data_IF_544404486693
#
_entry.id   IF_544404486693
#
_cell.length_a   1.000
_cell.length_b   1.000
_cell.length_c   1.000
_cell.angle_alpha   90.00
_cell.angle_beta   90.00
_cell.angle_gamma   90.00
#
_symmetry.space_group_name_H-M   'P 1'
#
loop_
_entity.id
_entity.type
_entity.pdbx_description
1 polymer ?
#
# COMPACT_ATOMS: atom_id res chain seq x y z
N UNK A 1 -5.41 5.60 -30.07
CA UNK A 1 -4.49 4.93 -29.06
C UNK A 1 -3.35 4.89 -29.07
N UNK A 2 -2.46 6.01 -28.54
CA UNK A 2 -1.06 5.81 -28.50
C UNK A 2 -0.26 5.30 -27.61
N UNK A 3 0.59 3.71 -27.95
CA UNK A 3 0.92 3.05 -27.05
C UNK A 3 1.71 3.74 -26.59
N UNK A 4 2.88 5.03 -26.97
CA UNK A 4 3.94 5.33 -26.03
C UNK A 4 3.70 5.73 -24.69
N UNK A 5 2.29 6.09 -24.23
CA UNK A 5 2.26 6.80 -22.86
C UNK A 5 1.90 5.56 -21.97
N UNK A 6 1.74 4.07 -22.65
CA UNK A 6 1.70 3.02 -21.19
C UNK A 6 3.33 2.39 -20.98
N UNK A 7 4.04 2.95 -21.87
CA UNK A 7 5.45 2.65 -21.59
C UNK A 7 5.94 3.40 -20.10
N UNK A 8 5.92 4.55 -20.28
CA UNK A 8 6.60 5.34 -19.46
C UNK A 8 6.07 5.46 -17.53
N UNK A 9 5.57 4.53 -17.43
CA UNK A 9 4.54 4.00 -16.46
C UNK A 9 5.10 2.60 -15.43
N UNK A 10 6.11 1.79 -16.45
CA UNK A 10 6.26 -0.05 -16.22
C UNK A 10 7.42 0.06 -14.34
N UNK A 11 6.87 0.25 -13.01
CA UNK A 11 8.54 0.06 -13.05
C UNK A 11 8.54 0.88 -11.76
N UNK A 12 7.21 1.67 -10.81
CA UNK A 12 7.12 2.59 -10.06
C UNK A 12 6.18 2.31 -8.76
N UNK A 13 7.05 1.84 -8.08
CA UNK A 13 6.35 1.62 -6.31
C UNK A 13 5.96 2.92 -6.34
N UNK A 14 4.99 3.26 -6.28
CA UNK A 14 4.52 5.12 -5.11
C UNK A 14 4.05 5.89 -6.36
N UNK A 15 4.20 6.38 -7.81
CA UNK A 15 3.98 7.23 -8.46
C UNK A 15 1.97 7.78 -8.36
N UNK A 16 1.69 7.39 -7.64
CA UNK A 16 -0.21 7.73 -7.10
C UNK A 16 -0.26 7.42 -5.72
N UNK A 17 -0.08 7.72 -4.53
CA UNK A 17 -0.83 8.14 -3.46
C UNK A 17 -1.29 9.45 -3.28
N UNK A 18 -0.51 10.36 -3.55
CA UNK A 18 -1.43 11.68 -3.84
C UNK A 18 -1.15 12.44 -5.20
N UNK A 19 -1.53 11.94 -6.20
CA UNK A 19 -1.82 12.83 -7.48
C UNK A 19 -2.88 13.97 -6.90
N UNK A 20 -2.77 15.09 -6.17
CA UNK A 20 -4.24 15.91 -7.20
C UNK A 20 -4.66 16.08 -8.32
N UNK A 21 -5.83 15.79 -8.51
CA UNK A 21 -6.17 16.29 -9.98
C UNK A 21 -4.88 16.93 -10.86
N UNK A 22 -4.39 16.90 -11.21
CA UNK A 22 -3.06 17.47 -13.05
C UNK A 22 -4.56 18.39 -13.16
N UNK A 23 -4.62 19.90 -13.15
CA UNK A 23 -5.55 20.38 -14.11
C UNK A 23 -5.40 19.91 -15.48
N UNK A 24 -5.80 18.42 -15.95
CA UNK A 24 -5.64 18.63 -17.16
C UNK A 24 -6.46 17.29 -17.43
N UNK A 25 -6.87 17.39 -18.98
CA UNK A 25 -7.64 16.24 -19.47
C UNK A 25 -7.75 14.78 -19.27
N UNK A 26 -7.06 14.63 -18.36
CA UNK A 26 -6.37 13.03 -18.09
C UNK A 26 -6.80 12.83 -16.35
N UNK A 27 -7.44 13.82 -16.11
CA UNK A 27 -7.49 13.78 -14.31
C UNK A 27 -8.87 12.56 -14.38
N UNK A 28 -8.35 11.27 -14.43
CA UNK A 28 -9.31 10.16 -14.50
C UNK A 28 -8.88 9.15 -13.60
N UNK A 29 -9.55 8.01 -13.05
CA UNK A 29 -9.52 6.54 -12.32
C UNK A 29 -8.20 5.92 -13.31
N UNK A 30 -7.26 5.41 -12.98
CA UNK A 30 -6.32 4.99 -13.45
C UNK A 30 -5.76 3.81 -12.66
N UNK A 31 -5.97 2.84 -14.21
CA UNK A 31 -5.36 1.61 -13.75
C UNK A 31 -3.74 1.45 -13.26
N UNK A 32 -3.59 0.83 -12.27
CA UNK A 32 -2.20 0.55 -11.26
C UNK A 32 -1.93 -0.65 -11.32
N UNK A 33 -0.22 -0.65 -11.50
CA UNK A 33 0.24 -2.17 -11.49
C UNK A 33 0.96 -1.81 -11.05
N UNK A 34 1.47 -2.71 -9.81
CA UNK A 34 2.67 -2.46 -8.96
C UNK A 34 2.45 -3.77 -8.13
N UNK A 35 3.84 -4.27 -7.55
CA UNK A 35 4.14 -4.82 -6.20
C UNK A 35 4.42 -4.92 -5.18
N UNK A 36 3.65 -5.67 -4.38
CA UNK A 36 3.31 -5.87 -3.14
C UNK A 36 4.11 -6.88 -2.39
N UNK A 37 3.90 -6.72 -0.96
CA UNK A 37 4.88 -7.58 -0.61
C UNK A 37 4.08 -8.43 0.66
N UNK A 38 4.06 -9.33 1.23
CA UNK A 38 3.70 -9.88 2.40
C UNK A 38 4.02 -10.91 3.16
N UNK A 39 4.38 -10.67 4.64
CA UNK A 39 5.19 -11.17 5.36
C UNK A 39 4.52 -12.67 5.96
N UNK A 40 4.54 -13.81 5.62
CA UNK A 40 3.89 -14.69 6.53
C UNK A 40 4.32 -16.14 7.27
N UNK A 41 3.86 -17.60 7.22
CA UNK A 41 4.16 -18.05 7.95
C UNK A 41 4.36 -19.30 6.98
N UNK A 42 4.85 -20.56 7.33
CA UNK A 42 4.38 -21.88 6.34
C UNK A 42 2.53 -22.13 6.14
N UNK A 43 1.76 -21.15 6.61
CA UNK A 43 0.30 -21.60 6.23
C UNK A 43 0.02 -20.70 5.82
N UNK A 44 -0.72 -21.23 4.58
CA UNK A 44 -1.27 -20.56 3.25
C UNK A 44 -2.56 -19.40 3.55
N UNK A 45 -2.70 -18.39 3.78
CA UNK A 45 -3.96 -17.51 3.59
C UNK A 45 -4.15 -17.04 2.05
N UNK A 46 -5.96 -16.92 1.73
CA UNK A 46 -6.13 -15.60 0.58
C UNK A 46 -5.26 -14.36 0.52
N UNK A 47 -5.03 -14.33 -0.75
CA UNK A 47 -4.85 -12.59 -0.73
C UNK A 47 -6.38 -11.81 -0.75
N UNK A 48 -6.93 -11.81 0.04
CA UNK A 48 -8.35 -10.73 0.67
C UNK A 48 -8.42 -10.70 1.66
N UNK A 49 -8.77 -9.25 2.21
CA UNK A 49 -8.92 -8.80 3.37
C UNK A 49 -7.36 -8.90 4.44
N UNK A 50 -6.50 -8.57 3.44
CA UNK A 50 -5.15 -8.61 3.69
C UNK A 50 -3.99 -7.08 3.90
N UNK A 51 -3.45 -7.13 4.89
CA UNK A 51 -2.26 -6.15 5.20
C UNK A 51 -1.06 -6.58 4.49
N UNK A 52 -0.60 -5.63 3.09
CA UNK A 52 0.37 -5.60 2.40
C UNK A 52 1.53 -4.47 2.34
N UNK A 53 2.79 -5.06 2.10
CA UNK A 53 3.41 -3.44 1.88
C UNK A 53 4.37 -3.28 0.31
N UNK A 54 5.07 -2.18 0.89
CA UNK A 54 6.01 -2.13 -0.51
C UNK A 54 7.31 -2.81 0.23
N UNK A 55 8.02 -3.03 -0.62
CA UNK A 55 9.03 -3.82 -0.34
C UNK A 55 10.07 -3.31 0.97
N UNK A 56 9.85 -1.92 1.18
CA UNK A 56 10.77 -1.84 2.23
C UNK A 56 9.65 -1.69 3.38
N UNK A 57 8.55 -1.19 3.25
CA UNK A 57 7.03 -1.86 4.38
C UNK A 57 7.52 -2.92 5.14
N UNK A 58 7.96 -3.84 4.32
CA UNK A 58 7.94 -5.37 4.57
C UNK A 58 9.01 -5.22 5.55
N UNK A 59 10.18 -4.85 4.56
CA UNK A 59 11.46 -4.93 5.88
C UNK A 59 11.26 -4.40 7.15
N UNK A 60 10.87 -2.96 7.29
CA UNK A 60 10.42 -2.13 8.35
C UNK A 60 9.35 -2.96 8.75
N UNK A 61 8.41 -3.79 9.06
CA UNK A 61 7.53 -4.86 9.67
C UNK A 61 8.49 -5.59 10.30
N UNK A 62 9.55 -6.54 9.45
CA UNK A 62 10.19 -7.67 10.07
C UNK A 62 10.81 -7.09 10.95
N UNK A 63 11.91 -5.43 10.95
CA UNK A 63 12.77 -5.16 12.13
C UNK A 63 12.07 -4.81 13.30
N UNK A 64 10.49 -4.16 12.78
CA UNK A 64 10.04 -3.11 13.73
C UNK A 64 9.23 -3.93 14.84
N UNK A 65 8.26 -5.22 14.06
CA UNK A 65 7.65 -5.71 14.35
C UNK A 65 7.69 -7.73 15.28
N UNK A 66 8.56 -7.97 13.90
CA UNK A 66 8.19 -9.53 13.84
C UNK A 66 9.74 -10.05 15.02
N UNK A 67 11.10 -8.91 14.69
CA UNK A 67 12.38 -9.40 15.11
C UNK A 67 12.49 -8.90 16.33
N UNK A 68 11.75 -7.48 16.75
CA UNK A 68 11.76 -7.19 17.76
C UNK A 68 10.88 -7.45 19.17
N UNK A 69 9.89 -8.57 18.43
CA UNK A 69 8.97 -9.08 19.65
C UNK A 69 9.78 -9.70 20.82
N UNK A 70 9.02 -9.63 21.65
CA UNK A 70 9.85 -10.69 23.38
C UNK A 70 9.99 -11.98 22.99
N UNK A 71 9.34 -12.43 21.81
CA UNK A 71 9.05 -13.87 21.91
C UNK A 71 10.07 -14.85 21.27
N UNK A 72 11.27 -14.34 21.81
CA UNK A 72 12.96 -14.72 21.62
C UNK A 72 12.77 -16.25 21.94
N UNK A 73 12.83 -17.44 21.44
CA UNK A 73 13.99 -17.52 20.44
C UNK A 73 12.80 -17.24 18.93
N UNK A 74 11.60 -16.92 19.10
CA UNK A 74 10.55 -16.98 17.66
C UNK A 74 10.55 -15.99 17.38
N UNK A 75 10.22 -15.83 15.71
CA UNK A 75 9.86 -14.80 15.14
C UNK A 75 8.33 -14.54 15.53
N UNK A 76 7.44 -13.30 15.78
CA UNK A 76 6.09 -13.29 16.24
C UNK A 76 5.35 -13.48 14.88
N UNK A 77 4.32 -14.51 15.12
CA UNK A 77 3.13 -15.44 14.23
C UNK A 77 4.03 -16.72 13.46
N UNK A 78 5.33 -16.93 13.94
CA UNK A 78 6.27 -17.99 13.01
C UNK A 78 6.48 -17.35 11.53
N UNK A 79 6.44 -16.20 11.32
CA UNK A 79 6.77 -15.76 9.78
C UNK A 79 8.02 -15.94 9.53
N UNK A 80 8.02 -17.27 8.71
CA UNK A 80 9.07 -17.67 7.60
C UNK A 80 9.63 -16.87 6.29
N UNK A 81 8.44 -16.58 5.51
CA UNK A 81 8.95 -15.98 4.12
C UNK A 81 8.05 -14.75 3.78
N UNK A 82 8.65 -13.88 2.71
CA UNK A 82 7.77 -12.75 2.43
C UNK A 82 7.46 -13.58 0.72
N UNK A 83 6.17 -13.19 0.71
CA UNK A 83 5.65 -13.31 -0.78
C UNK A 83 5.58 -11.98 -1.74
N UNK A 84 5.66 -12.04 -2.68
CA UNK A 84 6.05 -11.05 -3.71
C UNK A 84 4.13 -10.99 -4.48
N UNK A 85 3.70 -10.20 -4.78
CA UNK A 85 2.77 -10.22 -5.33
C UNK A 85 2.64 -8.89 -6.51
N UNK A 86 2.48 -9.28 -8.04
CA UNK A 86 2.18 -8.33 -8.28
C UNK A 86 0.44 -8.18 -8.80
N UNK A 87 -0.21 -6.92 -8.56
CA UNK A 87 -1.42 -6.90 -8.48
C UNK A 87 -1.31 -5.13 -9.49
N UNK A 88 -2.85 -5.36 -9.46
CA UNK A 88 -3.45 -4.64 -10.69
C UNK A 88 -4.63 -4.10 -9.66
N UNK A 89 -4.96 -2.53 -9.49
CA UNK A 89 -6.01 -2.32 -8.77
C UNK A 89 -6.66 -0.56 -9.85
N UNK A 90 -7.72 -1.06 -9.95
CA UNK A 90 -8.27 0.56 -10.43
C UNK A 90 -9.54 1.20 -9.47
N UNK A 91 -9.24 2.16 -8.89
CA UNK A 91 -10.30 2.96 -7.76
C UNK A 91 -11.60 2.86 -8.77
N UNK A 92 -12.73 3.25 -7.58
CA UNK A 92 -13.86 3.18 -8.04
C UNK A 92 -14.59 4.25 -8.48
N UNK A 93 -15.35 4.69 -8.97
CA UNK A 93 -15.80 5.76 -9.39
C UNK A 93 -16.37 6.34 -8.38
N UNK A 94 -17.13 6.18 -7.06
CA UNK A 94 -17.73 6.61 -5.73
C UNK A 94 -16.50 7.43 -5.06
N UNK A 95 -15.20 6.51 -5.35
CA UNK A 95 -14.16 7.41 -4.43
C UNK A 95 -13.56 8.40 -5.14
N UNK A 96 -13.45 8.43 -6.19
CA UNK A 96 -13.00 8.81 -7.04
C UNK A 96 -13.54 10.70 -7.69
N UNK A 97 -14.55 10.43 -7.92
CA UNK A 97 -15.49 11.48 -8.01
C UNK A 97 -15.34 12.68 -6.90
N UNK A 98 -15.53 12.14 -5.54
CA UNK A 98 -15.34 12.59 -4.03
C UNK A 98 -13.95 13.39 -3.86
N UNK A 99 -12.29 12.33 -3.79
CA UNK A 99 -11.66 12.76 -3.10
C UNK A 99 -10.53 13.02 -4.48
N UNK A 100 -11.06 12.54 -5.89
CA UNK A 100 -9.58 12.92 -6.74
C UNK A 100 -8.16 11.73 -6.58
N UNK A 101 -8.68 10.62 -6.23
CA UNK A 101 -7.78 10.08 -5.57
C UNK A 101 -7.39 8.64 -6.07
N UNK A 102 -6.20 7.74 -5.86
CA UNK A 102 -6.36 6.56 -6.00
C UNK A 102 -6.33 5.19 -5.36
N UNK A 103 -5.79 5.84 -4.24
CA UNK A 103 -6.03 4.86 -3.20
C UNK A 103 -6.93 5.53 -1.53
N UNK A 104 -8.02 5.09 -0.97
CA UNK A 104 -8.20 5.03 0.16
C UNK A 104 -7.56 5.35 1.01
N UNK A 105 -8.01 5.26 2.67
CA UNK A 105 -7.46 5.66 3.98
C UNK A 105 -6.46 4.24 3.96
N UNK A 106 -5.81 3.88 4.54
CA UNK A 106 -5.23 2.38 5.47
C UNK A 106 -6.81 2.32 6.16
N UNK A 107 -6.86 0.67 6.12
CA UNK A 107 -7.98 -0.35 7.13
C UNK A 107 -6.94 -1.39 7.98
N UNK A 108 -7.12 -1.99 8.44
CA UNK A 108 -5.67 -3.00 9.13
C UNK A 108 -6.85 -4.13 8.89
N UNK A 109 -6.46 -4.96 8.34
CA UNK A 109 -7.01 -6.49 8.48
C UNK A 109 -6.52 -7.80 9.74
N UNK A 110 -7.07 -7.99 10.32
CA UNK A 110 -6.56 -8.76 11.37
C UNK A 110 -7.39 -10.24 10.86
N UNK A 111 -6.81 -11.55 10.71
CA UNK A 111 -7.45 -12.85 10.41
C UNK A 111 -8.70 -12.65 9.01
N UNK A 112 -8.26 -11.46 8.36
CA UNK A 112 -8.99 -11.61 7.15
C UNK A 112 -10.58 -10.68 7.57
N UNK A 113 -11.18 -10.10 8.53
CA UNK A 113 -11.69 -9.48 8.96
C UNK A 113 -10.89 -8.11 9.35
N UNK A 114 -11.65 -6.69 9.36
CA UNK A 114 -11.45 -5.64 9.53
C UNK A 114 -11.57 -5.42 10.48
N UNK A 115 -10.53 -4.59 11.47
CA UNK A 115 -10.38 -4.35 12.56
C UNK A 115 -10.60 -2.41 13.02
N UNK A 116 -10.60 -1.89 11.94
CA UNK A 116 -10.94 -0.32 12.26
C UNK A 116 -12.25 -0.10 12.34
N UNK A 117 -13.10 0.86 13.26
CA UNK A 117 -14.36 1.02 13.35
C UNK A 117 -14.77 1.47 11.71
N UNK A 118 -16.35 0.68 12.08
CA UNK A 118 -17.26 1.03 10.80
C UNK A 118 -16.38 0.97 8.76
N UNK A 119 -15.68 0.05 9.13
CA UNK A 119 -15.22 -0.39 8.03
C UNK A 119 -15.96 -1.00 6.71
N UNK A 120 -16.91 -1.56 7.25
CA UNK A 120 -18.16 -1.96 6.11
C UNK A 120 -18.70 -0.72 5.60
N UNK A 121 -18.95 0.27 6.35
CA UNK A 121 -19.89 0.95 5.12
C UNK A 121 -18.43 1.54 4.47
N UNK A 122 -17.40 1.90 4.32
CA UNK A 122 -16.83 2.02 3.70
C UNK A 122 -16.94 1.06 2.42
N UNK A 123 -16.92 0.18 2.27
CA UNK A 123 -16.99 -0.82 0.98
C UNK A 123 -18.37 -0.84 0.68
N UNK A 124 -19.33 -0.88 1.71
CA UNK A 124 -20.69 -0.36 0.87
C UNK A 124 -21.22 1.15 0.53
N UNK A 125 -20.37 2.36 0.57
CA UNK A 125 -20.51 3.52 -0.18
C UNK A 125 -19.30 3.44 -1.55
N UNK A 126 -18.51 2.84 -1.17
CA UNK A 126 -17.13 3.29 -2.02
C UNK A 126 -16.77 2.12 -2.44
N UNK A 127 -17.27 0.97 -2.60
CA UNK A 127 -16.76 -0.21 -3.39
C UNK A 127 -15.93 -0.46 -3.09
N UNK A 128 -14.99 -1.60 -3.24
CA UNK A 128 -13.66 -2.45 -2.76
C UNK A 128 -12.52 -1.29 -3.38
N UNK A 129 -12.21 -0.11 -2.43
CA UNK A 129 -11.23 0.78 -2.88
C UNK A 129 -10.37 -0.21 -2.31
N UNK A 130 -8.55 0.32 -2.34
CA UNK A 130 -7.38 -0.40 -1.78
C UNK A 130 -6.83 1.15 -0.75
N UNK A 131 -6.86 0.56 0.12
CA UNK A 131 -6.16 1.85 1.03
C UNK A 131 -4.64 1.93 1.10
N UNK A 132 -4.27 2.83 1.88
CA UNK A 132 -3.01 2.98 1.75
C UNK A 132 -2.47 4.18 2.70
N UNK A 133 -0.99 3.73 3.53
CA UNK A 133 -0.81 4.58 4.85
C UNK A 133 0.52 4.46 4.30
N UNK A 134 1.01 5.81 5.08
CA UNK A 134 2.84 5.58 5.14
C UNK A 134 3.29 5.31 6.07
N UNK A 135 4.58 4.94 6.10
CA UNK A 135 5.36 4.22 7.64
C UNK A 135 6.27 5.34 8.18
N UNK A 136 5.94 5.10 9.49
CA UNK A 136 7.36 6.18 9.91
C UNK A 136 8.64 5.87 10.36
N UNK A 137 9.10 6.22 9.17
CA UNK A 137 10.85 5.82 9.01
C UNK A 137 11.46 6.41 10.18
N UNK A 138 11.68 6.69 11.28
CA UNK A 138 12.01 7.07 12.24
C UNK A 138 12.40 5.80 13.15
N UNK A 139 11.11 4.65 13.07
CA UNK A 139 11.00 3.66 13.47
C UNK A 139 12.07 2.63 12.94
N UNK A 140 12.45 2.59 11.79
CA UNK A 140 13.45 1.70 11.21
C UNK A 140 13.55 2.33 9.65
N UNK A 141 14.81 2.89 9.53
CA UNK A 141 15.18 3.39 8.16
C UNK A 141 15.27 2.52 6.92
N UNK A 142 14.35 1.91 6.49
CA UNK A 142 14.15 1.36 5.49
C UNK A 142 13.15 2.51 4.79
N UNK A 143 13.58 3.03 3.54
CA UNK A 143 13.24 4.04 2.21
C UNK A 143 12.98 3.43 0.89
N UNK A 144 11.74 3.60 0.65
CA UNK A 144 11.34 2.99 -1.07
C UNK A 144 12.52 3.32 -1.90
N UNK A 145 13.14 3.30 -2.94
CA UNK A 145 13.62 3.55 -3.90
C UNK A 145 13.37 4.18 -4.92
N UNK A 146 12.07 4.53 -5.16
CA UNK A 146 11.25 5.35 -5.64
C UNK A 146 10.34 6.72 -5.00
N UNK A 147 9.81 7.59 -4.76
CA UNK A 147 9.42 8.93 -4.17
C UNK A 147 7.95 8.57 -4.38
N UNK A 148 7.33 7.70 -2.68
CA UNK A 148 6.20 7.87 -2.21
C UNK A 148 5.12 8.52 -2.40
N UNK A 149 5.66 9.46 -1.46
CA UNK A 149 4.93 11.66 -1.56
C UNK A 149 5.26 11.84 -2.59
N UNK A 150 4.41 12.56 -2.75
CA UNK A 150 4.24 13.41 -4.66
C UNK A 150 3.96 14.98 -3.55
N UNK A 151 3.41 15.34 -2.64
CA UNK A 151 3.37 16.59 -1.79
C UNK A 151 4.68 16.86 -1.58
N UNK A 152 4.49 18.12 -2.39
CA UNK A 152 5.40 19.59 -2.71
C UNK A 152 6.44 19.94 -1.94
N UNK A 153 5.36 19.75 -0.38
CA UNK A 153 6.44 20.00 0.98
C UNK A 153 6.71 18.72 1.78
N UNK A 154 7.16 17.61 1.34
CA UNK A 154 7.61 16.82 1.81
C UNK A 154 9.54 17.19 1.52
N UNK A 155 10.02 16.29 2.97
CA UNK A 155 11.16 16.27 3.37
C UNK A 155 12.00 15.31 3.11
N UNK A 156 13.00 15.36 2.76
CA UNK A 156 13.74 13.31 3.14
C UNK A 156 14.40 13.48 4.31
N UNK A 157 14.20 11.89 4.82
CA UNK A 157 14.17 10.96 4.20
C UNK A 157 12.50 10.71 3.74
N UNK A 158 11.07 11.44 4.08
CA UNK A 158 9.98 10.84 4.25
C UNK A 158 9.04 11.05 3.12
N UNK A 159 9.89 11.39 2.21
CA UNK A 159 9.10 11.53 0.84
C UNK A 159 9.57 9.89 0.05
N UNK A 160 10.17 9.19 0.86
CA UNK A 160 10.40 7.61 0.27
C UNK A 160 9.79 6.81 1.67
N UNK A 161 8.93 7.02 2.15
CA UNK A 161 8.45 6.79 3.16
C UNK A 161 7.87 5.78 2.47
N UNK A 162 8.39 4.16 3.16
CA UNK A 162 7.26 2.80 2.94
C UNK A 162 5.73 2.98 3.15
N UNK A 163 5.23 1.94 2.64
CA UNK A 163 3.72 1.79 2.13
C UNK A 163 3.04 0.79 2.77
N UNK A 164 1.76 1.25 3.36
CA UNK A 164 1.60 -0.46 3.58
C UNK A 164 -0.36 -0.05 2.60
N UNK A 165 -0.73 -1.30 2.22
CA UNK A 165 -2.06 -1.00 1.80
C UNK A 165 -2.85 -2.16 1.99
N UNK A 166 -4.10 -2.01 2.24
CA UNK A 166 -5.05 -2.69 2.45
C UNK A 166 -5.40 -3.48 1.12
N UNK A 167 -5.73 -4.55 1.09
CA UNK A 167 -6.29 -5.50 -0.10
C UNK A 167 -7.52 -6.25 -0.15
#
# INVERSE_FOLDING_TARGET
RDGAAARHYRGLPGASLDLPALNTPWSSRRELSFYVYRAQSEVNFSLQNVDVADLAGVMWYLHNEIVAATLAPHRKYNISRILRFKITTKTTWAYYNVHRRQFAGFVAFDSGRCTVPDCEQLWEHLGFVVGCQFVNVRLAGYVSSSRTRLDGNCEEPFCRSPVWYSL
#
